data_IF_856234862581
#
_entry.id   IF_856234862581
#
_cell.length_a   1.000
_cell.length_b   1.000
_cell.length_c   1.000
_cell.angle_alpha   90.00
_cell.angle_beta   90.00
_cell.angle_gamma   90.00
#
_symmetry.space_group_name_H-M   'P 1'
#
loop_
_entity.id
_entity.type
_entity.pdbx_description
1 polymer ?
#
# COMPACT_ATOMS: atom_id res chain seq x y z
N UNK A 1 -34.70 13.44 13.11
CA UNK A 1 -33.82 14.28 12.77
C UNK A 1 -32.20 14.05 13.49
N UNK A 2 -32.20 14.31 14.86
CA UNK A 2 -31.13 14.07 15.51
C UNK A 2 -30.19 12.69 15.57
N UNK A 3 -31.57 11.63 15.56
CA UNK A 3 -30.75 10.35 15.64
C UNK A 3 -29.75 9.96 14.73
N UNK A 4 -30.33 10.33 13.16
CA UNK A 4 -29.72 10.08 11.72
C UNK A 4 -28.37 10.42 11.55
N UNK A 5 -28.41 11.81 12.35
CA UNK A 5 -27.14 12.50 12.11
C UNK A 5 -26.12 12.30 13.19
N UNK A 6 -26.07 11.72 14.32
CA UNK A 6 -25.97 10.89 15.35
C UNK A 6 -25.29 9.37 14.67
N UNK A 7 -26.19 8.60 13.87
CA UNK A 7 -25.34 7.46 13.03
C UNK A 7 -24.28 7.78 12.00
N UNK A 8 -24.96 8.73 11.19
CA UNK A 8 -24.04 9.43 10.57
C UNK A 8 -22.34 9.70 11.32
N UNK A 9 -22.19 10.42 11.99
CA UNK A 9 -21.37 10.81 12.81
C UNK A 9 -20.18 9.39 13.23
N UNK A 10 -20.98 8.65 13.90
CA UNK A 10 -20.53 7.17 14.48
C UNK A 10 -19.83 6.62 13.25
N UNK A 11 -20.33 6.59 12.41
CA UNK A 11 -20.28 5.66 11.21
C UNK A 11 -19.18 6.44 10.54
N UNK A 12 -18.61 7.92 10.14
CA UNK A 12 -18.10 8.76 9.73
C UNK A 12 -16.50 8.48 10.27
N UNK A 13 -15.98 8.21 11.13
CA UNK A 13 -15.03 7.46 11.34
C UNK A 13 -14.82 6.77 10.69
N UNK A 14 -15.44 5.17 10.51
CA UNK A 14 -14.97 4.20 9.88
C UNK A 14 -14.99 4.58 8.52
N UNK A 15 -16.22 5.35 7.89
CA UNK A 15 -15.70 5.65 6.76
C UNK A 15 -14.61 6.37 5.76
N UNK A 16 -14.20 7.44 6.92
CA UNK A 16 -13.04 7.84 7.08
C UNK A 16 -11.56 6.84 7.32
N UNK A 17 -11.60 6.09 7.57
CA UNK A 17 -10.84 4.86 7.83
C UNK A 17 -10.43 4.42 6.51
N UNK A 18 -9.94 5.74 5.34
CA UNK A 18 -9.13 5.45 4.38
C UNK A 18 -7.98 5.40 5.27
N UNK A 19 -6.76 4.24 4.76
CA UNK A 19 -6.07 4.13 5.40
C UNK A 19 -4.98 4.62 5.39
N UNK A 20 -3.75 5.22 5.89
CA UNK A 20 -2.76 6.15 5.76
C UNK A 20 -2.63 6.56 4.70
N UNK A 21 -2.44 6.34 3.40
CA UNK A 21 -2.59 6.43 2.06
C UNK A 21 -4.20 7.45 1.45
N UNK A 22 -5.25 7.07 1.92
CA UNK A 22 -6.48 7.41 1.55
C UNK A 22 -7.24 6.45 0.93
N UNK A 23 -6.57 4.98 0.41
CA UNK A 23 -6.76 3.98 0.06
C UNK A 23 -5.94 2.63 0.23
N UNK A 24 -6.39 1.67 0.68
CA UNK A 24 -6.74 0.45 1.35
C UNK A 24 -5.20 0.13 0.57
N UNK A 25 -6.14 -0.08 -1.03
CA UNK A 25 -5.01 -0.86 -2.33
C UNK A 25 -3.69 -0.47 -1.92
N UNK A 26 -3.53 1.02 -1.95
CA UNK A 26 -2.33 1.88 -2.11
C UNK A 26 -1.41 1.08 -0.92
N UNK A 27 -2.45 1.31 0.30
CA UNK A 27 -1.65 0.58 1.61
C UNK A 27 -0.78 -0.42 1.75
N UNK A 28 -1.53 -1.91 1.10
CA UNK A 28 -1.11 -2.87 0.62
C UNK A 28 0.27 -2.67 -0.04
N UNK A 29 -0.14 -2.14 -1.52
CA UNK A 29 1.17 -2.14 -2.40
C UNK A 29 2.45 -1.56 -1.65
N UNK A 30 2.35 -0.39 -0.69
CA UNK A 30 3.33 0.00 0.04
C UNK A 30 3.78 -0.83 1.02
N UNK A 31 2.89 -1.46 1.75
CA UNK A 31 3.06 -2.51 2.92
C UNK A 31 4.23 -3.55 2.28
N UNK A 32 3.79 -4.34 1.06
CA UNK A 32 4.43 -5.52 0.99
C UNK A 32 5.55 -4.57 -0.05
N UNK A 33 5.89 -3.69 -0.75
CA UNK A 33 7.06 -2.95 -1.28
C UNK A 33 7.99 -3.24 0.02
N UNK A 34 7.90 -2.43 0.87
CA UNK A 34 8.64 -2.20 2.24
C UNK A 34 9.25 -3.40 3.01
N UNK A 35 8.20 -4.60 2.90
CA UNK A 35 9.00 -5.34 3.41
C UNK A 35 10.24 -5.89 3.10
N UNK A 36 11.68 -6.82 3.83
CA UNK A 36 12.10 -7.34 2.68
C UNK A 36 12.28 -8.64 2.87
N UNK A 37 11.38 -8.95 3.38
CA UNK A 37 10.95 -10.60 3.71
C UNK A 37 10.01 -11.49 2.38
N UNK A 38 9.35 -9.86 1.64
CA UNK A 38 8.20 -10.18 0.75
C UNK A 38 9.24 -10.59 -0.53
N UNK A 39 9.25 -11.67 -1.32
CA UNK A 39 10.47 -11.66 -2.42
C UNK A 39 9.19 -10.81 -3.91
N UNK A 40 10.43 -10.22 -4.78
CA UNK A 40 9.66 -10.25 -6.31
C UNK A 40 8.74 -10.91 -6.42
N UNK A 41 8.59 -12.30 -6.72
CA UNK A 41 7.57 -13.03 -7.40
C UNK A 41 6.35 -12.93 -6.81
N UNK A 42 6.73 -12.74 -5.38
CA UNK A 42 5.47 -12.37 -4.40
C UNK A 42 4.62 -11.19 -4.95
N UNK A 43 5.43 -10.09 -4.69
CA UNK A 43 5.38 -8.93 -4.87
C UNK A 43 4.45 -8.76 -6.38
N UNK A 44 5.40 -9.50 -7.49
CA UNK A 44 4.16 -9.55 -8.75
C UNK A 44 3.16 -9.58 -8.66
N UNK A 45 2.94 -11.20 -7.92
CA UNK A 45 2.01 -12.08 -7.77
C UNK A 45 0.76 -11.00 -7.40
N UNK A 46 0.95 -10.47 -6.03
CA UNK A 46 0.22 -9.71 -5.77
C UNK A 46 -0.95 -8.14 -6.79
N UNK A 47 0.25 -8.04 -7.73
CA UNK A 47 0.04 -6.84 -8.52
C UNK A 47 -0.55 -7.52 -9.87
N UNK A 48 -0.61 -8.81 -10.11
CA UNK A 48 -0.93 -8.96 -11.21
C UNK A 48 -2.14 -8.74 -12.39
N UNK A 49 -3.27 -8.85 -11.47
CA UNK A 49 -4.64 -8.05 -12.14
C UNK A 49 -4.08 -6.72 -12.21
N UNK A 50 -3.32 -6.02 -12.26
CA UNK A 50 -2.61 -4.43 -12.93
C UNK A 50 -1.57 -4.67 -14.31
N UNK A 51 -1.37 -5.88 -14.64
CA UNK A 51 -0.03 -6.10 -15.30
C UNK A 51 -0.44 -6.95 -16.38
N UNK A 52 -0.70 -6.15 -17.32
CA UNK A 52 -1.41 -6.76 -18.65
C UNK A 52 0.21 -7.06 -19.72
N UNK A 53 1.01 -6.70 -19.64
CA UNK A 53 2.17 -6.85 -20.42
C UNK A 53 3.47 -7.45 -19.90
N UNK A 54 4.04 -7.90 -20.40
CA UNK A 54 5.30 -7.96 -20.06
C UNK A 54 6.20 -7.13 -19.43
N UNK A 55 6.12 -6.20 -19.81
CA UNK A 55 6.92 -4.86 -19.65
C UNK A 55 6.76 -4.35 -18.14
N UNK A 56 4.99 -4.33 -18.06
CA UNK A 56 4.81 -4.17 -16.57
C UNK A 56 4.78 -5.02 -15.35
N UNK A 57 5.44 -6.23 -15.99
CA UNK A 57 6.04 -6.92 -14.90
C UNK A 57 7.59 -6.98 -15.03
N UNK A 58 8.01 -7.03 -15.39
CA UNK A 58 9.59 -5.97 -15.49
C UNK A 58 9.82 -4.84 -14.84
N UNK A 59 9.03 -3.85 -14.88
CA UNK A 59 8.87 -2.49 -14.41
C UNK A 59 8.56 -2.93 -12.57
N UNK A 60 7.49 -4.02 -12.24
CA UNK A 60 7.53 -4.49 -11.02
C UNK A 60 8.50 -5.03 -10.26
N UNK A 61 8.93 -5.58 -11.16
CA UNK A 61 10.42 -6.70 -10.48
C UNK A 61 11.38 -5.20 -10.33
N UNK A 62 11.71 -4.23 -10.90
CA UNK A 62 12.76 -3.40 -11.11
C UNK A 62 12.32 -2.71 -9.91
N UNK A 63 10.85 -1.89 -9.85
CA UNK A 63 10.55 -1.93 -8.36
C UNK A 63 10.45 -2.53 -6.95
N UNK A 64 10.55 -3.39 -7.08
CA UNK A 64 10.76 -4.45 -5.79
C UNK A 64 11.98 -4.34 -5.76
N UNK A 65 12.54 -4.79 -6.59
CA UNK A 65 14.21 -4.95 -6.09
C UNK A 65 15.07 -3.42 -5.96
N UNK A 66 14.38 -2.51 -6.39
CA UNK A 66 14.72 -0.71 -5.63
C UNK A 66 14.64 -0.77 -4.00
N UNK A 67 13.82 -1.43 -3.63
CA UNK A 67 13.29 -1.65 -2.38
C UNK A 67 14.14 -2.40 -1.18
N UNK A 68 14.25 -3.88 -2.36
CA UNK A 68 15.05 -4.92 -1.60
C UNK A 68 16.76 -4.39 -1.67
N UNK A 69 16.88 -3.18 -1.91
CA UNK A 69 18.65 -2.78 -2.20
C UNK A 69 18.73 -1.84 -1.20
N UNK A 70 17.50 -1.25 -0.28
CA UNK A 70 17.53 -0.28 0.40
C UNK A 70 18.01 -0.57 2.11
N UNK A 71 18.32 -0.05 3.20
CA UNK A 71 18.78 -0.26 4.62
C UNK A 71 17.21 -0.49 5.32
N UNK A 72 17.28 -1.13 5.94
CA UNK A 72 15.97 -1.50 7.17
C UNK A 72 15.19 0.27 7.24
N UNK A 73 16.63 0.71 7.69
CA UNK A 73 16.07 2.14 8.05
C UNK A 73 15.66 3.32 7.34
N UNK A 74 15.75 2.57 5.81
CA UNK A 74 15.73 3.53 4.56
C UNK A 74 14.20 3.29 4.16
N UNK A 75 13.65 1.93 4.82
CA UNK A 75 12.28 1.33 4.51
C UNK A 75 11.61 1.86 5.48
N UNK A 76 12.10 1.34 6.51
CA UNK A 76 11.07 2.36 7.73
C UNK A 76 10.62 3.63 7.82
N UNK A 77 11.49 4.86 7.05
CA UNK A 77 11.20 6.17 6.45
C UNK A 77 10.45 6.29 5.83
N UNK A 78 10.57 5.41 4.55
CA UNK A 78 9.75 5.21 3.37
C UNK A 78 8.08 5.39 4.06
N UNK A 79 8.21 4.28 5.02
CA UNK A 79 6.33 4.34 5.37
C UNK A 79 6.20 5.35 6.12
N UNK A 80 7.14 5.65 7.20
CA UNK A 80 6.54 7.32 7.58
C UNK A 80 6.37 8.11 6.51
N UNK A 81 7.03 8.56 5.83
CA UNK A 81 6.56 9.85 4.37
C UNK A 81 5.12 9.18 3.76
N UNK A 82 4.26 8.82 4.07
CA UNK A 82 3.83 7.77 3.36
C UNK A 82 2.09 7.44 4.64
N UNK A 83 2.16 8.06 5.62
CA UNK A 83 0.97 8.59 7.17
C UNK A 83 1.04 9.87 7.36
N UNK A 84 0.29 10.21 6.15
CA UNK A 84 -0.16 11.54 6.17
C UNK A 84 -1.64 11.62 7.74
#
# INVERSE_FOLDING_TARGET
MKLVTVLMLVALPLYCYAGSSGCSLLDNVIDKAVDPTVSKDEYRAYLKDFLQTENEGNAIDELKQCFLQQSNETLANFKQMLVI
#
